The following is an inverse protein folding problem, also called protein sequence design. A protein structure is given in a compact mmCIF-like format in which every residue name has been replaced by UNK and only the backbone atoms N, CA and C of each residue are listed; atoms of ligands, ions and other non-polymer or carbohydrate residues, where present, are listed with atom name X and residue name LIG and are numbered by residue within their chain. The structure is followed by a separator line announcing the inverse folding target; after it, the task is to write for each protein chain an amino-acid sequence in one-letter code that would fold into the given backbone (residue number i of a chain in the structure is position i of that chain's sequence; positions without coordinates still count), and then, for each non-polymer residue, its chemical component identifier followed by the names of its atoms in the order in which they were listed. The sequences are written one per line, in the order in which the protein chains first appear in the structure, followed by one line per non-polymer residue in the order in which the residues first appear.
data_IF_046330239041
#
_entry.id   IF_046330239041
#
_cell.length_a   1.000
_cell.length_b   1.000
_cell.length_c   1.000
_cell.angle_alpha   90.00
_cell.angle_beta   90.00
_cell.angle_gamma   90.00
#
_symmetry.space_group_name_H-M   'P 1'
#
loop_
_entity.id
_entity.type
_entity.pdbx_description
1 polymer ?
#
# COMPACT_ATOMS: atom_id res chain seq x y z
N UNK A 1 24.29 0.11 -24.03
CA UNK A 1 23.45 0.74 -22.93
C UNK A 1 23.05 -0.10 -22.27
N UNK A 2 22.68 0.03 -20.89
CA UNK A 2 22.01 -0.78 -20.41
C UNK A 2 20.28 -1.47 -20.42
N UNK A 3 19.92 -2.30 -20.64
CA UNK A 3 18.69 -2.80 -21.25
C UNK A 3 17.75 -2.76 -19.96
N UNK A 4 16.80 -1.69 -19.98
CA UNK A 4 15.95 -1.05 -18.27
C UNK A 4 15.05 -2.47 -19.34
N UNK A 5 14.41 -3.44 -17.99
CA UNK A 5 13.69 -4.31 -18.27
C UNK A 5 12.52 -3.38 -18.13
N UNK A 6 11.46 -3.84 -18.65
CA UNK A 6 10.19 -3.58 -18.55
C UNK A 6 9.18 -3.65 -17.73
N UNK A 7 8.32 -3.09 -17.24
CA UNK A 7 7.04 -3.35 -16.68
C UNK A 7 6.67 -4.50 -16.88
N UNK A 8 6.43 -4.48 -17.98
CA UNK A 8 5.40 -6.09 -18.41
C UNK A 8 6.32 -7.42 -18.48
N UNK A 9 7.70 -7.17 -18.98
CA UNK A 9 8.60 -8.53 -18.06
C UNK A 9 8.46 -8.94 -16.35
N UNK A 10 8.27 -7.75 -16.00
CA UNK A 10 8.32 -8.04 -14.51
C UNK A 10 6.98 -8.19 -14.17
N UNK A 11 6.21 -8.56 -14.71
CA UNK A 11 4.65 -9.17 -14.39
C UNK A 11 4.21 -10.78 -14.35
N UNK A 12 5.50 -10.91 -15.15
CA UNK A 12 5.45 -12.11 -16.03
C UNK A 12 6.48 -12.97 -14.67
N UNK A 13 6.86 -12.58 -13.87
CA UNK A 13 7.88 -13.28 -12.88
C UNK A 13 6.90 -13.50 -11.51
N UNK A 14 7.40 -14.28 -10.59
CA UNK A 14 6.99 -14.68 -9.54
C UNK A 14 6.99 -13.49 -8.14
N UNK A 15 6.38 -13.61 -7.12
CA UNK A 15 6.35 -12.69 -6.00
C UNK A 15 7.78 -12.99 -5.67
N UNK A 16 8.29 -14.34 -5.47
CA UNK A 16 9.35 -14.67 -4.89
C UNK A 16 10.82 -14.20 -5.73
N UNK A 17 11.13 -14.98 -7.13
CA UNK A 17 11.78 -14.13 -8.21
C UNK A 17 11.70 -12.30 -7.90
N UNK A 18 10.62 -11.69 -7.83
CA UNK A 18 10.46 -10.06 -7.55
C UNK A 18 10.97 -9.23 -7.11
N UNK A 19 11.22 -10.32 -5.73
CA UNK A 19 11.69 -10.07 -3.79
C UNK A 19 13.17 -10.28 -4.30
N UNK A 20 13.91 -11.29 -5.27
CA UNK A 20 15.49 -11.56 -4.89
C UNK A 20 15.56 -10.49 -5.83
N UNK A 21 15.14 -10.28 -6.94
CA UNK A 21 15.40 -9.37 -8.21
C UNK A 21 15.72 -7.63 -7.56
N UNK A 22 14.38 -7.52 -6.36
CA UNK A 22 14.20 -6.04 -5.70
C UNK A 22 15.75 -6.41 -4.91
N UNK A 23 16.47 -6.90 -4.13
CA UNK A 23 17.32 -7.58 -3.16
C UNK A 23 18.39 -7.12 -3.85
N UNK A 24 18.71 -7.92 -5.05
CA UNK A 24 19.98 -7.69 -6.04
C UNK A 24 19.77 -6.44 -6.66
N UNK A 25 18.92 -5.54 -7.14
CA UNK A 25 19.49 -3.78 -7.63
C UNK A 25 19.29 -2.69 -6.22
N UNK A 26 19.07 -3.56 -4.95
CA UNK A 26 19.19 -2.73 -4.35
C UNK A 26 20.76 -2.64 -3.20
N UNK A 27 21.02 -3.89 -3.78
CA UNK A 27 22.35 -4.30 -3.59
C UNK A 27 23.53 -3.46 -4.51
N UNK A 28 23.09 -3.77 -5.31
CA UNK A 28 24.16 -3.13 -6.27
C UNK A 28 23.65 -1.10 -6.39
N UNK A 29 22.17 -0.93 -6.44
CA UNK A 29 22.36 0.64 -5.68
C UNK A 29 22.85 1.09 -4.73
N UNK A 30 23.23 0.16 -3.20
CA UNK A 30 23.99 0.93 -2.47
C UNK A 30 25.66 0.40 -2.90
N UNK A 31 25.99 -0.53 -3.49
CA UNK A 31 27.78 -0.60 -4.18
C UNK A 31 28.08 1.14 -4.93
N UNK A 32 26.68 1.30 -6.02
CA UNK A 32 27.47 2.46 -6.82
C UNK A 32 27.27 4.08 -5.39
N UNK A 33 26.11 4.02 -4.58
CA UNK A 33 26.15 4.83 -3.72
C UNK A 33 27.49 5.22 -3.02
N UNK A 34 28.09 3.95 -2.65
CA UNK A 34 29.16 3.82 -2.06
C UNK A 34 30.46 4.27 -2.73
N UNK A 35 30.39 4.09 -3.94
CA UNK A 35 31.76 4.38 -4.88
C UNK A 35 31.51 5.76 -5.61
N UNK A 36 30.79 5.80 -5.20
CA UNK A 36 29.96 7.50 -5.41
C UNK A 36 30.27 8.31 -4.65
N UNK A 37 30.25 8.14 -3.09
CA UNK A 37 30.93 8.59 -2.09
C UNK A 37 32.63 8.84 -1.77
N UNK A 38 33.48 7.61 -2.59
CA UNK A 38 34.86 7.47 -2.59
C UNK A 38 35.17 8.45 -3.95
N UNK A 39 34.57 8.60 -4.49
CA UNK A 39 35.08 9.59 -5.81
C UNK A 39 35.63 8.44 -6.68
N UNK A 40 35.59 7.37 -6.63
CA UNK A 40 36.22 6.46 -7.98
C UNK A 40 35.35 6.17 -9.01
N UNK A 41 34.74 6.71 -9.33
CA UNK A 41 33.66 6.24 -10.40
C UNK A 41 32.10 6.84 -11.27
N UNK A 42 32.82 7.75 -11.63
CA UNK A 42 31.83 8.67 -12.57
C UNK A 42 30.82 8.30 -13.33
N UNK A 43 31.76 6.97 -14.06
CA UNK A 43 31.15 6.64 -15.35
C UNK A 43 30.15 5.58 -15.12
N UNK A 44 30.22 5.29 -13.73
CA UNK A 44 28.79 4.50 -13.13
C UNK A 44 27.65 5.10 -12.43
N UNK A 45 28.17 6.51 -12.36
CA UNK A 45 26.53 7.24 -11.87
C UNK A 45 25.13 7.50 -12.65
N UNK A 46 25.68 7.10 -13.68
CA UNK A 46 23.92 7.30 -15.02
C UNK A 46 23.24 6.11 -14.79
N UNK A 47 24.02 4.99 -14.18
CA UNK A 47 23.36 3.82 -13.85
C UNK A 47 22.67 3.93 -12.46
N UNK A 48 22.34 4.54 -11.80
CA UNK A 48 21.71 5.10 -10.15
C UNK A 48 20.61 5.42 -10.58
N UNK A 49 20.37 6.60 -11.93
CA UNK A 49 18.24 6.58 -11.97
C UNK A 49 18.12 5.87 -12.64
N UNK A 50 18.41 4.39 -13.66
CA UNK A 50 18.03 3.00 -13.89
C UNK A 50 17.68 2.59 -12.42
N UNK A 51 18.55 1.81 -11.83
CA UNK A 51 18.49 1.07 -10.71
C UNK A 51 16.73 1.42 -9.92
N UNK A 52 16.80 2.90 -9.35
CA UNK A 52 15.91 3.69 -8.87
C UNK A 52 14.51 3.58 -9.67
N UNK A 53 14.30 3.36 -10.63
CA UNK A 53 13.46 3.74 -11.83
C UNK A 53 12.95 1.74 -11.78
N UNK A 54 14.22 0.92 -11.52
CA UNK A 54 14.16 -0.74 -11.82
C UNK A 54 13.40 -0.89 -10.32
N UNK A 55 13.77 -0.75 -8.99
CA UNK A 55 13.30 -1.05 -7.70
C UNK A 55 11.71 -0.37 -7.88
N UNK A 56 11.73 0.99 -8.18
CA UNK A 56 9.85 1.63 -8.41
C UNK A 56 8.86 0.42 -9.41
N UNK A 57 9.58 0.22 -10.21
CA UNK A 57 8.82 -0.64 -10.86
C UNK A 57 8.43 -1.75 -10.07
N UNK A 58 9.14 -3.06 -9.60
CA UNK A 58 9.21 -3.98 -9.33
C UNK A 58 8.51 -3.91 -7.83
N UNK A 59 8.33 -3.18 -6.96
CA UNK A 59 7.72 -2.58 -5.91
C UNK A 59 6.49 -2.16 -6.72
N UNK A 60 6.24 -1.70 -7.39
CA UNK A 60 4.67 -0.89 -8.09
C UNK A 60 3.99 -2.84 -8.24
N UNK A 61 4.88 -3.46 -8.77
CA UNK A 61 4.16 -4.61 -9.48
C UNK A 61 3.84 -5.45 -8.05
N UNK A 62 4.74 -5.58 -7.48
CA UNK A 62 4.82 -6.45 -5.74
C UNK A 62 3.57 -6.28 -5.14
N UNK A 63 3.22 -4.78 -5.34
CA UNK A 63 1.63 -4.04 -5.23
C UNK A 63 0.39 -4.11 -5.54
N UNK A 64 0.52 -4.45 -6.89
CA UNK A 64 -0.60 -4.72 -7.73
C UNK A 64 -0.67 -6.36 -7.41
N UNK A 65 0.09 -7.15 -7.61
CA UNK A 65 -0.21 -8.84 -7.38
C UNK A 65 -0.44 -8.91 -5.63
N UNK A 66 0.24 -8.35 -4.89
CA UNK A 66 -0.86 -7.90 -3.45
C UNK A 66 -1.95 -7.66 -3.45
N UNK A 67 -2.40 -6.84 -4.44
CA UNK A 67 -3.54 -5.98 -4.36
C UNK A 67 -4.83 -6.63 -4.59
N UNK A 68 -4.57 -7.37 -6.27
CA UNK A 68 -5.19 -8.86 -6.29
C UNK A 68 -5.22 -10.10 -6.03
N UNK A 69 -4.58 -10.56 -4.92
CA UNK A 69 -4.80 -11.61 -5.11
C UNK A 69 -5.95 -11.14 -2.96
N UNK A 70 -5.55 -10.34 -2.32
CA UNK A 70 -6.82 -9.64 -1.76
C UNK A 70 -8.01 -9.49 -1.90
N UNK A 71 -8.48 -8.95 -3.18
CA UNK A 71 -9.66 -8.64 -4.22
C UNK A 71 -10.06 -9.92 -4.06
N UNK A 72 -8.99 -11.08 -4.66
CA UNK A 72 -9.72 -13.04 -4.99
C UNK A 72 -9.68 -13.52 -3.66
N UNK A 73 -9.37 -13.09 -2.55
CA UNK A 73 -10.07 -13.80 -1.07
C UNK A 73 -10.81 -12.79 -0.86
N UNK A 74 -11.23 -12.47 -0.95
CA UNK A 74 -12.25 -10.99 -0.68
C UNK A 74 -12.84 -12.02 -1.74
N UNK A 75 -13.46 -11.86 -2.86
CA UNK A 75 -14.39 -12.79 -3.99
C UNK A 75 -14.65 -14.06 -3.51
N UNK A 76 -13.65 -14.78 -3.16
CA UNK A 76 -13.82 -16.41 -3.17
C UNK A 76 -14.40 -16.47 -1.65
N UNK A 77 -14.51 -15.61 -0.96
CA UNK A 77 -15.31 -15.24 0.25
C UNK A 77 -16.74 -15.22 -0.28
N UNK A 78 -17.04 -14.53 -0.86
CA UNK A 78 -17.97 -13.68 -1.16
C UNK A 78 -18.83 -14.53 -2.32
N UNK A 79 -18.17 -15.36 -3.09
CA UNK A 79 -18.84 -16.25 -4.22
C UNK A 79 -18.95 -17.92 -4.00
N UNK A 80 -18.65 -18.28 -2.05
CA UNK A 80 -18.78 -19.23 -1.44
C UNK A 80 -20.40 -18.91 -0.78
N UNK A 81 -20.75 -17.61 -0.98
CA UNK A 81 -22.24 -17.43 0.22
C UNK A 81 -22.95 -17.08 -1.41
N UNK A 82 -22.83 -17.13 -2.90
CA UNK A 82 -24.01 -16.79 -3.87
C UNK A 82 -23.14 -16.96 -5.22
N UNK A 83 -23.41 -18.09 -6.26
CA UNK A 83 -23.30 -18.11 -7.56
C UNK A 83 -23.97 -17.00 -8.53
N UNK A 84 -23.35 -16.09 -8.78
CA UNK A 84 -23.51 -14.68 -9.89
C UNK A 84 -23.75 -13.15 -9.42
N UNK A 85 -22.85 -13.47 -8.39
CA UNK A 85 -22.76 -11.81 -8.07
C UNK A 85 -22.15 -10.90 -8.85
N UNK A 86 -22.89 -9.55 -9.20
CA UNK A 86 -22.24 -8.27 -9.99
C UNK A 86 -21.15 -7.38 -9.28
N UNK A 87 -20.51 -6.86 -10.00
CA UNK A 87 -19.63 -6.04 -9.60
C UNK A 87 -19.73 -4.93 -8.53
N UNK A 88 -21.14 -4.59 -8.70
CA UNK A 88 -22.15 -3.75 -7.75
C UNK A 88 -22.05 -4.43 -6.19
N UNK A 89 -22.26 -5.77 -6.45
CA UNK A 89 -22.87 -6.91 -5.20
C UNK A 89 -21.60 -6.66 -4.33
N UNK A 90 -20.45 -6.96 -5.10
CA UNK A 90 -19.41 -7.45 -4.54
C UNK A 90 -18.42 -6.11 -3.79
N UNK A 91 -18.60 -4.93 -4.33
CA UNK A 91 -18.30 -3.57 -3.74
C UNK A 91 -18.84 -3.53 -2.87
N UNK A 92 -20.27 -3.45 -2.41
CA UNK A 92 -21.23 -3.85 -1.38
C UNK A 92 -20.39 -4.11 -0.43
N UNK A 93 -20.25 -5.52 -0.43
CA UNK A 93 -19.69 -6.45 0.51
C UNK A 93 -18.53 -6.00 0.80
N UNK A 94 -17.85 -5.68 0.05
CA UNK A 94 -15.87 -5.25 0.30
C UNK A 94 -16.37 -3.78 1.72
N UNK A 95 -17.51 -2.85 1.11
CA UNK A 95 -18.00 -1.82 2.27
C UNK A 95 -18.42 -2.34 3.38
N UNK A 96 -18.99 -3.25 3.34
CA UNK A 96 -19.74 -3.87 4.95
C UNK A 96 -18.37 -4.74 5.73
N UNK A 97 -17.52 -4.79 4.90
CA UNK A 97 -16.14 -5.71 5.74
C UNK A 97 -15.68 -4.61 6.80
N UNK A 98 -15.19 -5.43 7.92
CA UNK A 98 -14.44 -4.08 8.75
C UNK A 98 -13.36 -4.00 8.73
N UNK A 99 -13.70 -2.65 7.67
CA UNK A 99 -11.80 -1.72 8.05
C UNK A 99 -11.05 -2.03 7.88
N UNK A 100 -10.96 -3.54 9.33
CA UNK A 100 -9.00 -3.28 9.81
C UNK A 100 -8.56 -4.32 8.48
N UNK A 101 -9.56 -4.85 8.11
CA UNK A 101 -8.94 -6.42 7.19
C UNK A 101 -9.09 -5.62 5.28
N UNK A 102 -8.87 -4.80 5.60
CA UNK A 102 -8.93 -4.02 4.20
C UNK A 102 -7.73 -3.13 3.72
N UNK A 103 -6.79 -3.46 2.79
CA UNK A 103 -5.72 -2.45 2.70
C UNK A 103 -6.83 -1.08 2.68
N UNK A 104 -5.63 -0.30 2.87
CA UNK A 104 -5.48 1.33 2.36
C UNK A 104 -6.40 1.67 0.89
N UNK A 105 -5.78 1.38 0.35
CA UNK A 105 -5.98 1.00 -0.98
C UNK A 105 -7.33 1.08 -1.81
N UNK A 106 -8.16 0.24 -1.14
CA UNK A 106 -9.55 -0.72 -1.18
C UNK A 106 -10.56 0.28 -0.78
N UNK A 107 -10.05 0.84 0.92
CA UNK A 107 -11.18 1.56 1.27
C UNK A 107 -11.73 2.67 0.40
N UNK A 108 -13.36 2.98 0.73
CA UNK A 108 -13.69 4.22 0.21
C UNK A 108 -13.25 5.02 1.00
N UNK A 109 -12.61 5.86 0.22
CA UNK A 109 -12.15 7.59 0.27
C UNK A 109 -13.39 8.41 0.70
N UNK A 110 -13.35 8.60 2.24
CA UNK A 110 -13.88 9.63 2.55
C UNK A 110 -13.62 11.07 2.81
N UNK A 111 -14.16 12.07 2.68
CA UNK A 111 -13.70 13.67 2.82
C UNK A 111 -13.02 13.99 4.05
N UNK A 112 -12.19 14.83 3.56
CA UNK A 112 -11.51 14.90 4.96
C UNK A 112 -12.33 15.65 6.05
N UNK A 113 -13.11 16.14 6.17
CA UNK A 113 -13.94 16.51 7.21
C UNK A 113 -14.56 15.14 7.99
N UNK A 114 -15.14 14.17 6.94
CA UNK A 114 -15.35 12.76 7.55
C UNK A 114 -14.26 12.13 8.48
N UNK A 115 -12.65 12.24 7.89
CA UNK A 115 -12.05 10.87 8.47
C UNK A 115 -11.28 11.96 9.66
N UNK A 116 -11.18 13.52 9.81
CA UNK A 116 -11.29 13.49 10.76
C UNK A 116 -11.72 14.27 12.11
N UNK A 117 -13.16 13.48 12.17
CA UNK A 117 -14.50 13.82 12.69
C UNK A 117 -14.18 13.06 14.32
N UNK A 118 -14.13 13.57 15.18
CA UNK A 118 -13.90 12.83 16.43
C UNK A 118 -14.98 11.46 16.65
N UNK A 119 -13.73 10.21 17.04
CA UNK A 119 -14.66 8.93 17.14
C UNK A 119 -16.00 9.01 18.43
N UNK A 120 -16.72 8.29 17.95
CA UNK A 120 -17.81 8.12 19.39
C UNK A 120 -17.02 7.81 20.73
N UNK A 121 -15.78 7.72 21.06
CA UNK A 121 -15.37 7.89 22.14
C UNK A 121 -14.78 9.19 22.43
N UNK A 122 -14.31 9.49 21.53
CA UNK A 122 -14.21 10.97 22.26
C UNK A 122 -14.82 12.02 22.32
N UNK A 123 -16.50 11.94 21.25
CA UNK A 123 -17.44 12.55 21.20
C UNK A 123 -18.28 12.16 23.05
N UNK A 124 -17.69 11.20 23.56
CA UNK A 124 -18.48 10.79 24.90
C UNK A 124 -17.10 11.81 26.19
N UNK A 125 -15.82 11.65 25.52
CA UNK A 125 -14.89 12.35 26.54
C UNK A 125 -15.48 13.80 27.33
N UNK A 126 -15.87 14.08 28.11
CA UNK A 126 -16.34 15.06 29.09
C UNK A 126 -14.77 16.04 29.57
N UNK A 127 -14.68 16.73 29.62
CA UNK A 127 -13.32 17.82 30.36
C UNK A 127 -13.93 18.02 32.06
N UNK A 128 -12.78 18.03 32.78
CA UNK A 128 -13.04 18.33 34.02
C UNK A 128 -14.18 19.50 34.63
N UNK A 129 -13.68 20.25 33.29
CA UNK A 129 -14.17 22.01 33.48
C UNK A 129 -16.09 22.01 33.02
N UNK A 130 -16.56 21.03 31.72
CA UNK A 130 -17.79 20.52 32.30
C UNK A 130 -18.55 19.78 33.18
N UNK A 131 -17.45 18.56 33.85
CA UNK A 131 -17.87 17.54 34.73
C UNK A 131 -18.49 18.81 36.07
N UNK A 132 -17.43 19.87 36.55
CA UNK A 132 -17.61 20.46 37.74
C UNK A 132 -18.56 22.00 37.19
N UNK A 133 -19.07 22.17 36.27
CA UNK A 133 -20.50 22.38 35.66
C UNK A 133 -21.54 22.22 36.30
N UNK A 134 -21.03 20.44 35.78
CA UNK A 134 -22.28 19.67 36.07
C UNK A 134 -22.82 19.51 37.02
N UNK A 135 -21.52 19.43 38.11
CA UNK A 135 -22.10 19.38 40.04
C UNK A 135 -22.66 21.05 40.56
N UNK A 136 -22.28 21.86 39.56
CA UNK A 136 -23.26 23.45 40.21
C UNK A 136 -24.40 23.40 40.11
N UNK A 137 -25.11 22.17 39.28
CA UNK A 137 -26.44 23.04 38.42
C UNK A 137 -27.15 21.90 39.55
N UNK A 138 -26.85 21.11 40.05
CA UNK A 138 -27.57 20.47 41.63
C UNK A 138 -27.60 21.20 42.83
#
# INVERSE_FOLDING_TARGET
MAKTTSAADYRKKSVKELKDDLNKIRTELQTIRFTKSSGTAVAKLSKIKILRKQIARILTIIRENNKNEVIKKIGTKVTLEGEGETKKEIETKIKNLKMKHIPLDLRPKRTRAIRRRMTKFERKLVTLRQLKRKGRKK
#
